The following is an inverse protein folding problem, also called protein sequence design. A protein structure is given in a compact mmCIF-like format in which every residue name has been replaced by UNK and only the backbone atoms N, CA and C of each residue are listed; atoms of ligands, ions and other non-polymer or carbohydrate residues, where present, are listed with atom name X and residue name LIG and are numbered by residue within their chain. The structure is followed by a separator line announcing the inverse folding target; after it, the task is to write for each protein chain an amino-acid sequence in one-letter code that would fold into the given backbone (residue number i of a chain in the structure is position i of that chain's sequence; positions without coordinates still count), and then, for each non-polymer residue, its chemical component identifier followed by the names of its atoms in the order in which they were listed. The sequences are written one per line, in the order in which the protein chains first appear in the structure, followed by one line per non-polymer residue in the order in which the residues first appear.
data_IF_917426829956
#
_entry.id   IF_917426829956
#
_cell.length_a   1.000
_cell.length_b   1.000
_cell.length_c   1.000
_cell.angle_alpha   90.00
_cell.angle_beta   90.00
_cell.angle_gamma   90.00
#
_symmetry.space_group_name_H-M   'P 1'
#
loop_
_entity.id
_entity.type
_entity.pdbx_description
1 polymer ?
#
# COMPACT_ATOMS: atom_id res chain seq x y z
N UNK A 1 -32.48 8.66 44.13
CA UNK A 1 -31.49 9.58 43.97
C UNK A 1 -30.63 9.94 43.10
N UNK A 2 -30.03 11.49 42.98
CA UNK A 2 -29.81 12.22 42.31
C UNK A 2 -28.39 11.86 41.47
N UNK A 3 -28.44 12.20 40.64
CA UNK A 3 -27.10 12.38 39.59
C UNK A 3 -25.36 13.09 40.41
N UNK A 4 -24.29 12.18 40.11
CA UNK A 4 -23.56 12.85 40.38
C UNK A 4 -22.89 12.71 38.55
N UNK A 5 -23.11 13.54 37.43
CA UNK A 5 -22.33 14.01 36.66
C UNK A 5 -21.13 14.17 36.91
N UNK A 6 -20.05 13.49 36.59
CA UNK A 6 -18.73 13.93 36.85
C UNK A 6 -17.69 14.76 35.82
N UNK A 7 -18.32 15.79 35.36
CA UNK A 7 -18.24 16.77 34.69
C UNK A 7 -16.47 16.83 35.23
N UNK A 8 -15.80 16.88 34.21
CA UNK A 8 -14.33 17.13 33.74
C UNK A 8 -13.85 18.45 33.91
N UNK A 9 -13.12 18.70 35.10
CA UNK A 9 -12.92 20.42 35.55
C UNK A 9 -12.42 20.68 34.05
N UNK A 10 -13.19 22.04 33.80
CA UNK A 10 -12.76 22.42 32.77
C UNK A 10 -11.02 23.29 32.21
N UNK A 11 -10.18 22.95 33.32
CA UNK A 11 -8.83 22.41 32.79
C UNK A 11 -8.14 21.40 31.80
N UNK A 12 -9.30 20.40 32.23
CA UNK A 12 -8.78 19.24 31.27
C UNK A 12 -9.77 19.08 29.63
N UNK A 13 -10.71 19.66 29.68
CA UNK A 13 -11.57 20.05 28.65
C UNK A 13 -10.14 21.19 27.76
N UNK A 14 -9.83 22.28 28.30
CA UNK A 14 -9.76 23.08 27.67
C UNK A 14 -8.33 22.43 27.04
N UNK A 15 -7.41 21.50 27.77
CA UNK A 15 -6.33 20.95 27.26
C UNK A 15 -6.67 19.74 26.41
N UNK A 16 -7.62 19.29 25.61
CA UNK A 16 -8.43 18.76 25.18
C UNK A 16 -8.63 19.40 23.87
N UNK A 17 -9.23 20.38 23.84
CA UNK A 17 -9.52 21.06 22.45
C UNK A 17 -8.38 21.82 22.40
N UNK A 18 -7.12 22.00 22.73
CA UNK A 18 -6.29 22.93 22.48
C UNK A 18 -5.69 21.65 21.87
N UNK A 19 -5.10 20.02 22.05
CA UNK A 19 -4.97 19.18 21.67
C UNK A 19 -5.20 18.54 20.16
N UNK A 20 -6.58 18.69 20.57
CA UNK A 20 -7.23 18.71 18.96
C UNK A 20 -7.22 19.28 18.05
N UNK A 21 -7.30 20.89 18.89
CA UNK A 21 -6.80 22.03 16.81
C UNK A 21 -5.13 21.92 17.12
N UNK A 22 -4.33 21.68 17.29
CA UNK A 22 -3.21 20.97 17.25
C UNK A 22 -2.85 19.73 16.05
N UNK A 23 -3.29 18.88 16.46
CA UNK A 23 -3.66 17.59 15.68
C UNK A 23 -4.26 18.11 14.41
N UNK A 24 -5.41 18.50 14.37
CA UNK A 24 -6.01 19.28 13.43
C UNK A 24 -4.99 20.19 12.17
N UNK A 25 -4.11 20.73 12.67
CA UNK A 25 -3.14 22.14 12.52
C UNK A 25 -2.10 20.94 11.40
N UNK A 26 -1.49 19.86 12.65
CA UNK A 26 -0.63 19.04 12.05
C UNK A 26 -1.13 18.11 10.81
N UNK A 27 -2.63 17.72 10.97
CA UNK A 27 -2.91 16.96 9.48
C UNK A 27 -2.87 17.51 8.47
N UNK A 28 -3.19 19.04 8.56
CA UNK A 28 -3.14 19.89 6.90
C UNK A 28 -1.72 20.07 6.77
N UNK A 29 -0.85 20.52 7.66
CA UNK A 29 0.46 20.55 7.16
C UNK A 29 1.03 19.28 6.45
N UNK A 30 0.64 18.03 6.97
CA UNK A 30 1.15 16.85 6.51
C UNK A 30 0.75 16.68 4.94
N UNK A 31 -0.83 16.87 5.08
CA UNK A 31 -1.22 16.87 3.40
C UNK A 31 -0.30 17.60 2.55
N UNK A 32 -0.49 19.28 2.66
CA UNK A 32 0.20 20.25 2.29
C UNK A 32 2.09 19.55 2.23
N UNK A 33 2.74 18.94 3.05
CA UNK A 33 3.89 18.88 2.51
C UNK A 33 4.12 17.01 2.21
N UNK A 34 3.40 16.20 2.31
CA UNK A 34 2.75 15.16 0.90
C UNK A 34 3.07 15.55 -0.50
N UNK A 35 2.32 16.62 -0.78
CA UNK A 35 1.93 17.31 -2.32
C UNK A 35 3.16 17.85 -2.43
N UNK A 36 3.47 18.74 -1.78
CA UNK A 36 5.00 19.43 -2.15
C UNK A 36 6.12 18.80 -2.10
N UNK A 37 6.55 17.19 -1.50
CA UNK A 37 7.70 16.93 -1.68
C UNK A 37 7.64 15.79 -2.98
N UNK A 38 6.13 15.30 -3.30
CA UNK A 38 5.37 14.68 -4.32
C UNK A 38 5.99 15.17 -5.60
N UNK A 39 5.84 16.31 -6.02
CA UNK A 39 5.92 17.56 -7.05
C UNK A 39 7.51 17.85 -6.74
N UNK A 40 7.87 18.04 -5.93
CA UNK A 40 9.81 18.40 -5.47
C UNK A 40 10.81 17.19 -6.64
N UNK A 41 10.43 15.90 -5.86
CA UNK A 41 10.73 14.72 -6.69
C UNK A 41 10.72 14.64 -7.78
N UNK A 42 9.46 14.90 -8.34
CA UNK A 42 9.12 14.92 -9.70
C UNK A 42 10.47 15.82 -10.51
N UNK A 43 10.50 16.92 -10.12
CA UNK A 43 10.95 17.96 -10.77
C UNK A 43 12.30 18.62 -10.49
N UNK A 44 12.56 18.30 -9.63
CA UNK A 44 13.73 18.73 -8.53
C UNK A 44 14.89 17.44 -8.66
N UNK A 45 14.47 16.16 -8.32
CA UNK A 45 15.49 14.99 -7.81
C UNK A 45 15.78 14.19 -9.45
N UNK A 46 16.79 14.64 -10.24
CA UNK A 46 16.98 13.64 -11.37
C UNK A 46 18.13 12.75 -11.08
N UNK A 47 18.12 12.19 -9.76
CA UNK A 47 19.25 11.04 -9.15
C UNK A 47 18.91 10.15 -10.20
N UNK A 48 19.85 8.99 -11.29
CA UNK A 48 19.46 7.78 -11.61
C UNK A 48 19.07 6.51 -10.35
N UNK A 49 19.79 6.59 -9.41
CA UNK A 49 19.34 5.84 -7.99
C UNK A 49 18.03 5.87 -7.61
N UNK A 50 17.16 6.88 -8.27
CA UNK A 50 15.91 6.92 -7.78
C UNK A 50 15.11 6.57 -8.38
N UNK A 51 14.37 4.83 -8.15
CA UNK A 51 13.74 4.01 -8.73
C UNK A 51 12.38 5.10 -8.96
N UNK A 52 11.19 4.44 -9.23
CA UNK A 52 9.76 4.72 -9.27
C UNK A 52 9.39 5.20 -7.99
N UNK A 53 9.46 5.34 -7.45
CA UNK A 53 8.65 6.26 -6.20
C UNK A 53 7.96 6.94 -6.04
N UNK A 54 6.88 6.69 -4.89
CA UNK A 54 5.22 7.08 -4.71
C UNK A 54 5.61 7.75 -3.40
N UNK A 55 5.10 8.74 -2.87
CA UNK A 55 4.76 9.22 -1.92
C UNK A 55 3.04 9.05 -1.42
N UNK A 56 3.09 7.90 -0.38
CA UNK A 56 1.97 7.42 0.19
C UNK A 56 1.10 8.19 1.14
N UNK A 57 2.05 8.40 2.06
CA UNK A 57 1.37 8.90 3.46
C UNK A 57 2.58 9.97 4.07
N UNK A 58 2.17 11.20 4.77
CA UNK A 58 2.93 11.84 5.34
C UNK A 58 2.42 11.95 7.07
N UNK A 59 2.84 12.60 7.93
CA UNK A 59 2.58 12.85 9.42
C UNK A 59 3.28 12.95 10.26
N UNK A 60 2.69 14.06 10.77
CA UNK A 60 3.44 15.71 11.01
C UNK A 60 3.23 15.34 12.51
N UNK A 61 4.29 15.54 13.52
CA UNK A 61 4.16 15.72 15.36
C UNK A 61 3.08 16.95 15.42
N UNK A 62 2.88 17.08 16.78
CA UNK A 62 1.79 17.97 17.37
C UNK A 62 2.58 19.54 17.45
N UNK A 63 3.94 19.08 17.74
CA UNK A 63 4.77 20.57 17.62
C UNK A 63 5.15 20.68 16.57
N UNK A 64 4.38 20.17 15.19
CA UNK A 64 5.31 20.66 13.67
C UNK A 64 6.67 20.45 13.59
N UNK A 65 7.60 20.32 14.51
CA UNK A 65 9.06 20.65 14.02
C UNK A 65 9.23 19.00 13.26
N UNK A 66 8.84 17.61 13.52
CA UNK A 66 8.94 16.66 12.47
C UNK A 66 8.11 16.00 11.57
N UNK A 67 8.15 15.77 10.64
CA UNK A 67 7.28 15.30 9.23
C UNK A 67 8.00 13.74 8.72
N UNK A 68 6.82 12.96 8.94
CA UNK A 68 7.66 11.61 8.51
C UNK A 68 6.83 11.20 6.94
N UNK A 69 7.53 11.19 5.97
CA UNK A 69 6.58 10.98 4.86
C UNK A 69 7.00 9.30 4.67
N UNK A 70 6.08 8.46 4.38
CA UNK A 70 5.62 7.32 3.83
C UNK A 70 5.82 6.77 2.07
N UNK A 71 6.32 6.42 1.72
CA UNK A 71 7.04 6.02 0.29
C UNK A 71 6.77 4.54 0.22
N UNK A 72 6.55 4.30 -1.26
CA UNK A 72 6.66 2.98 -1.94
C UNK A 72 7.76 3.20 -3.20
N UNK A 73 8.34 2.06 -3.34
CA UNK A 73 8.98 2.15 -4.56
C UNK A 73 9.02 0.78 -5.14
N UNK A 74 8.59 1.18 -6.78
CA UNK A 74 7.95 -0.05 -7.27
C UNK A 74 9.62 -0.98 -8.11
N UNK A 75 9.82 -1.90 -7.73
CA UNK A 75 11.18 -2.72 -8.07
C UNK A 75 12.06 -3.57 -7.00
N UNK A 76 12.89 -4.11 -6.91
CA UNK A 76 13.85 -5.22 -6.29
C UNK A 76 14.59 -4.24 -5.19
N UNK A 77 14.86 -5.62 -4.39
CA UNK A 77 15.32 -4.66 -2.80
C UNK A 77 16.96 -3.83 -3.35
N UNK A 78 17.44 -4.27 -4.15
CA UNK A 78 18.58 -3.40 -4.31
C UNK A 78 17.95 -1.41 -4.78
N UNK A 79 16.82 -1.44 -6.23
CA UNK A 79 16.41 -0.30 -5.85
C UNK A 79 16.22 0.45 -4.97
N UNK A 80 15.31 -0.37 -3.68
CA UNK A 80 14.72 0.16 -2.57
C UNK A 80 15.56 0.54 -1.60
N UNK A 81 16.73 -0.50 -1.62
CA UNK A 81 18.26 0.08 -1.12
C UNK A 81 18.75 1.37 -1.51
N UNK A 82 19.09 1.66 -3.26
CA UNK A 82 19.52 2.86 -4.15
C UNK A 82 18.70 4.20 -3.83
N UNK A 83 17.22 3.54 -4.09
CA UNK A 83 16.48 4.88 -3.34
C UNK A 83 16.22 5.67 -2.18
N UNK A 84 16.37 4.66 -0.80
CA UNK A 84 16.14 5.38 0.61
C UNK A 84 17.66 6.27 0.59
N UNK A 85 19.26 5.39 -0.51
CA UNK A 85 19.95 6.51 -0.24
C UNK A 85 19.60 8.22 -0.89
N UNK A 86 19.30 7.82 -1.96
CA UNK A 86 19.42 8.36 -2.72
C UNK A 86 17.87 9.97 -2.07
N UNK A 87 16.73 9.57 -1.57
CA UNK A 87 16.01 10.18 -0.44
C UNK A 87 17.08 10.76 0.46
N UNK A 88 17.45 10.48 1.13
CA UNK A 88 18.35 11.04 2.19
C UNK A 88 19.46 11.79 1.92
N UNK A 89 20.33 12.07 0.32
CA UNK A 89 20.39 12.71 -0.06
C UNK A 89 19.92 14.09 -0.49
N UNK A 90 18.60 13.69 -1.25
CA UNK A 90 17.95 15.01 -1.47
C UNK A 90 17.14 15.38 -0.09
N UNK A 91 17.09 14.89 0.74
CA UNK A 91 16.51 15.44 1.92
C UNK A 91 17.10 17.09 2.51
N UNK A 92 18.09 17.72 2.05
CA UNK A 92 18.21 19.05 1.77
C UNK A 92 17.33 19.89 0.59
N UNK A 93 17.48 19.46 -0.56
CA UNK A 93 16.66 20.00 -1.22
C UNK A 93 15.29 20.20 -1.05
N UNK A 94 14.95 18.71 -0.84
CA UNK A 94 13.32 18.94 -0.47
C UNK A 94 12.54 19.45 0.57
N UNK A 95 13.28 19.50 1.79
CA UNK A 95 12.97 20.55 2.79
C UNK A 95 13.36 22.15 2.63
N UNK A 96 14.39 22.19 1.84
CA UNK A 96 13.96 23.82 1.31
C UNK A 96 12.88 24.16 0.44
N UNK A 97 12.34 23.32 -0.55
CA UNK A 97 11.10 23.50 -1.24
C UNK A 97 10.45 23.57 -0.61
N UNK A 98 10.16 22.36 0.13
CA UNK A 98 8.96 22.56 1.37
C UNK A 98 8.81 23.79 2.46
N UNK A 99 10.10 24.38 2.66
CA UNK A 99 10.29 25.57 3.94
C UNK A 99 9.76 26.82 2.21
N UNK A 100 9.67 26.85 0.79
CA UNK A 100 9.47 27.96 0.63
C UNK A 100 7.99 27.89 0.12
N UNK A 101 7.03 26.72 0.29
CA UNK A 101 5.81 26.17 -0.11
C UNK A 101 4.86 26.40 0.84
N UNK A 102 5.45 26.82 2.44
CA UNK A 102 4.68 26.46 3.63
C UNK A 102 4.87 28.00 4.05
N UNK A 103 3.77 28.41 4.73
CA UNK A 103 3.83 29.57 5.92
C UNK A 103 3.53 28.70 7.01
N UNK A 104 5.15 28.64 7.91
CA UNK A 104 5.44 27.99 8.78
C UNK A 104 6.89 29.17 9.11
N UNK A 105 7.16 29.15 10.71
CA UNK A 105 8.16 29.92 11.53
C UNK A 105 9.56 28.85 11.08
N UNK A 106 9.57 27.56 11.60
CA UNK A 106 10.27 26.44 11.13
C UNK A 106 9.37 25.55 10.62
N UNK A 107 10.45 25.05 9.28
CA UNK A 107 10.29 23.84 8.36
C UNK A 107 10.79 22.50 8.95
N UNK A 108 9.37 21.67 9.09
CA UNK A 108 10.04 20.45 9.82
C UNK A 108 11.00 19.75 9.23
N UNK A 109 11.64 18.75 9.72
CA UNK A 109 12.43 17.71 9.58
C UNK A 109 11.66 16.93 9.04
N UNK A 110 12.33 16.34 7.82
CA UNK A 110 11.33 15.01 7.09
C UNK A 110 12.45 14.01 7.11
N UNK A 111 11.54 13.18 7.76
CA UNK A 111 12.28 11.52 7.30
C UNK A 111 11.12 10.56 7.21
N UNK A 112 11.84 10.03 5.88
CA UNK A 112 11.77 8.85 4.92
C UNK A 112 11.94 7.20 5.91
N UNK A 113 10.30 6.78 5.65
CA UNK A 113 10.12 5.16 5.32
C UNK A 113 9.52 5.02 4.91
N UNK A 114 9.74 3.90 4.29
CA UNK A 114 9.44 3.01 3.51
C UNK A 114 8.25 2.20 3.67
N UNK A 115 7.25 2.64 2.74
CA UNK A 115 5.59 1.56 3.33
C UNK A 115 6.22 -0.18 3.05
N UNK A 116 5.40 -0.88 4.21
CA UNK A 116 5.72 -2.08 3.91
C UNK A 116 4.54 -2.93 2.57
N UNK A 117 3.58 -1.93 2.31
CA UNK A 117 2.51 -2.41 1.49
C UNK A 117 2.79 -2.04 0.28
N UNK A 118 2.88 -1.63 -0.78
CA UNK A 118 2.42 -2.55 -1.74
C UNK A 118 3.34 -3.71 -2.35
N UNK A 119 4.04 -4.48 -1.76
CA UNK A 119 4.84 -5.75 -2.88
C UNK A 119 4.01 -6.46 -2.71
N UNK A 120 2.35 -6.49 -2.91
CA UNK A 120 1.40 -7.64 -2.92
C UNK A 120 1.23 -7.39 -4.78
N UNK A 121 1.19 -6.66 -5.84
CA UNK A 121 1.01 -6.61 -6.90
C UNK A 121 2.04 -7.14 -7.68
N UNK A 122 3.17 -7.11 -7.95
CA UNK A 122 4.17 -8.52 -8.67
C UNK A 122 3.91 -10.08 -7.68
N UNK A 123 4.11 -9.84 -6.46
CA UNK A 123 3.55 -11.48 -6.43
C UNK A 123 2.29 -11.71 -6.85
N UNK A 124 1.19 -11.29 -6.71
CA UNK A 124 -0.10 -11.51 -7.76
C UNK A 124 0.26 -11.33 -9.00
N UNK A 125 0.90 -11.12 -9.71
CA UNK A 125 1.13 -10.83 -11.26
C UNK A 125 2.16 -11.95 -11.92
N UNK A 126 2.86 -12.38 -10.82
CA UNK A 126 3.12 -14.03 -10.79
C UNK A 126 3.01 -15.17 -10.71
N UNK A 127 2.18 -15.27 -9.35
CA UNK A 127 0.88 -16.06 -9.05
C UNK A 127 -0.23 -16.28 -10.25
N UNK A 128 -0.54 -15.15 -10.59
CA UNK A 128 -1.43 -15.28 -12.07
C UNK A 128 -1.02 -15.61 -13.54
N UNK A 129 0.57 -15.36 -13.55
CA UNK A 129 1.03 -15.37 -14.72
C UNK A 129 1.14 -17.46 -14.22
N UNK A 130 1.80 -18.06 -13.42
CA UNK A 130 1.90 -19.31 -12.74
C UNK A 130 0.48 -20.16 -13.48
N UNK A 131 -0.53 -19.72 -13.01
CA UNK A 131 -1.88 -20.27 -12.88
C UNK A 131 -2.12 -20.53 -14.42
N UNK A 132 -2.14 -19.39 -15.02
CA UNK A 132 -2.35 -19.38 -16.16
C UNK A 132 -1.39 -20.26 -17.47
N UNK A 133 -0.19 -20.64 -16.93
CA UNK A 133 0.56 -21.60 -17.64
C UNK A 133 0.38 -22.77 -17.25
N UNK A 134 -0.29 -23.13 -16.15
CA UNK A 134 -0.72 -24.49 -15.86
C UNK A 134 -1.98 -25.05 -15.98
N UNK A 135 -2.81 -23.95 -16.13
CA UNK A 135 -4.35 -24.02 -16.81
C UNK A 135 -3.84 -24.41 -18.83
N UNK A 136 -3.22 -23.64 -19.31
CA UNK A 136 -2.77 -24.03 -20.48
C UNK A 136 -2.05 -25.53 -20.87
N UNK A 137 -1.20 -25.72 -20.06
CA UNK A 137 -0.65 -27.26 -20.12
C UNK A 137 -1.93 -28.16 -20.09
N UNK A 138 -2.60 -27.94 -18.79
CA UNK A 138 -4.06 -29.16 -18.53
C UNK A 138 -4.35 -29.08 -19.95
N UNK A 139 -4.87 -27.74 -20.42
CA UNK A 139 -5.76 -28.18 -21.73
C UNK A 139 -5.22 -28.69 -23.07
N UNK A 140 -3.80 -28.53 -22.88
CA UNK A 140 -3.04 -28.54 -24.23
C UNK A 140 -3.25 -30.37 -23.56
N UNK A 141 -2.92 -30.85 -22.50
CA UNK A 141 -2.60 -32.15 -22.18
C UNK A 141 -4.46 -32.62 -22.09
N UNK A 142 -5.26 -32.30 -22.09
CA UNK A 142 -6.75 -32.85 -22.22
C UNK A 142 -7.59 -33.00 -23.70
N UNK A 143 -6.99 -32.41 -24.74
CA UNK A 143 -7.43 -32.24 -25.86
C UNK A 143 -7.38 -33.22 -26.90
N UNK A 144 -6.44 -34.40 -26.63
CA UNK A 144 -6.59 -35.83 -26.80
C UNK A 144 -6.67 -36.99 -25.53
N UNK A 145 -7.65 -36.48 -24.73
CA UNK A 145 -7.65 -37.67 -23.52
C UNK A 145 -9.07 -38.21 -23.90
N UNK A 146 -9.02 -39.53 -23.65
CA UNK A 146 -10.31 -40.26 -23.91
C UNK A 146 -11.08 -40.59 -22.50
N UNK A 147 -11.48 -40.34 -22.04
CA UNK A 147 -12.56 -40.00 -21.04
C UNK A 147 -12.64 -41.74 -20.77
N UNK A 148 -12.07 -42.13 -19.32
CA UNK A 148 -11.72 -43.32 -18.42
C UNK A 148 -13.16 -44.17 -18.25
N UNK A 149 -14.51 -43.87 -18.55
CA UNK A 149 -15.65 -44.29 -18.55
C UNK A 149 -16.34 -44.58 -19.93
N UNK A 150 -16.89 -45.92 -20.41
CA UNK A 150 -17.71 -46.21 -21.25
C UNK A 150 -18.65 -45.37 -21.58
N UNK A 151 -19.23 -44.74 -22.47
CA UNK A 151 -20.27 -44.30 -23.06
C UNK A 151 -21.94 -44.36 -22.50
N UNK A 152 -22.00 -45.53 -21.84
CA UNK A 152 -23.29 -46.07 -21.27
C UNK A 152 -22.67 -46.42 -19.72
N UNK A 153 -22.77 -45.29 -18.53
CA UNK A 153 -22.62 -45.93 -17.74
C UNK A 153 -23.85 -46.95 -16.64
N UNK A 154 -24.73 -47.71 -17.56
CA UNK A 154 -25.47 -48.41 -17.10
C UNK A 154 -25.79 -49.33 -17.15
N UNK A 155 -25.50 -50.44 -16.23
CA UNK A 155 -25.72 -52.12 -16.32
C UNK A 155 -27.32 -52.46 -16.76
N UNK A 156 -27.10 -53.13 -18.60
CA UNK A 156 -28.60 -53.30 -19.28
C UNK A 156 -28.56 -54.80 -18.49
N UNK A 157 -30.14 -54.99 -18.45
CA UNK A 157 -30.75 -56.02 -18.03
C UNK A 157 -30.47 -57.14 -18.64
N UNK A 158 -29.98 -58.36 -18.09
CA UNK A 158 -30.06 -59.70 -18.74
C UNK A 158 -31.27 -59.97 -19.32
N UNK A 159 -31.27 -60.39 -20.77
CA UNK A 159 -32.40 -60.79 -21.54
C UNK A 159 -32.55 -62.07 -20.76
N UNK A 160 -33.59 -62.52 -20.04
CA UNK A 160 -34.18 -63.98 -19.78
C UNK A 160 -34.91 -64.45 -20.72
N UNK A 161 -34.50 -65.33 -21.54
CA UNK A 161 -34.80 -65.94 -22.43
C UNK A 161 -35.92 -67.05 -21.87
N UNK A 162 -37.40 -66.32 -21.94
CA UNK A 162 -38.13 -67.26 -21.34
C UNK A 162 -38.77 -68.51 -22.55
N UNK A 163 -37.70 -69.13 -22.30
CA UNK A 163 -38.42 -70.79 -23.21
C UNK A 163 -39.50 -71.44 -22.12
N UNK A 164 -40.82 -71.07 -23.34
CA UNK A 164 -41.88 -72.08 -23.25
C UNK A 164 -41.85 -73.23 -23.23
N UNK A 165 -42.43 -74.13 -22.51
CA UNK A 165 -42.78 -75.67 -22.67
C UNK A 165 -44.11 -75.81 -21.26
#
# INVERSE_FOLDING_TARGET
MRDAERALPLSVLDHKEKTMADAARAARLADRIKVIVAQALERRVKDPRLGFVTITDARVTNDLQHATLYYTVYGSEEEQENTKKALESAKGILRSEVGKNITARLTPTLTFVPDEVPVNAYHLEDLLKKTRERDAELAAASAGAQYAGEADPYKKPEQTEAAED
#
